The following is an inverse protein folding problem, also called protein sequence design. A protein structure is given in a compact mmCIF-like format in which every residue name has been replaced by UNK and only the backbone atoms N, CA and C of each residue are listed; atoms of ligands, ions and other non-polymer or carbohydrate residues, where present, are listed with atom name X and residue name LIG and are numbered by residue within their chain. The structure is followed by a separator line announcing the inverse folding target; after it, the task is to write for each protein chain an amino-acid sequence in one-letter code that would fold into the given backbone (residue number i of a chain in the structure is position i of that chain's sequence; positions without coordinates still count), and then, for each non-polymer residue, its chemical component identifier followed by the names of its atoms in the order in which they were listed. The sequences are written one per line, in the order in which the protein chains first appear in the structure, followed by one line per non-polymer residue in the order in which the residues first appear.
data_IF_172653367220
#
_entry.id   IF_172653367220
#
_cell.length_a   1.000
_cell.length_b   1.000
_cell.length_c   1.000
_cell.angle_alpha   90.00
_cell.angle_beta   90.00
_cell.angle_gamma   90.00
#
_symmetry.space_group_name_H-M   'P 1'
#
loop_
_entity.id
_entity.type
_entity.pdbx_description
1 polymer ?
#
# COMPACT_ATOMS: atom_id res chain seq x y z
N UNK A 1 3.15 -11.20 21.28
CA UNK A 1 3.17 -11.01 19.64
C UNK A 1 2.19 -9.99 19.48
N UNK A 2 1.94 -9.23 18.76
CA UNK A 2 0.89 -8.54 18.22
C UNK A 2 0.28 -9.20 17.04
N UNK A 3 -1.30 -9.29 16.82
CA UNK A 3 -2.06 -10.17 16.00
C UNK A 3 -1.54 -9.43 14.88
N UNK A 4 -2.35 -10.63 13.77
CA UNK A 4 -2.39 -10.06 12.41
C UNK A 4 -2.75 -8.64 12.26
N UNK A 5 -4.46 -8.34 12.88
CA UNK A 5 -5.28 -7.38 12.61
C UNK A 5 -4.21 -6.33 13.21
N UNK A 6 -3.68 -5.82 14.40
CA UNK A 6 -3.26 -5.09 15.19
C UNK A 6 -2.21 -4.80 14.38
N UNK A 7 -1.10 -5.77 13.61
CA UNK A 7 -0.27 -4.96 12.51
C UNK A 7 -0.63 -4.49 11.14
N UNK A 8 -1.28 -4.96 11.00
CA UNK A 8 -2.20 -4.86 10.02
C UNK A 8 -2.79 -3.31 10.17
N UNK A 9 -3.28 -2.64 11.29
CA UNK A 9 -3.46 -1.37 11.68
C UNK A 9 -2.71 -0.82 12.20
N UNK A 10 -1.58 -1.07 12.26
CA UNK A 10 -0.13 -0.15 12.87
C UNK A 10 0.34 -0.38 10.85
N UNK A 11 0.18 -1.35 9.98
CA UNK A 11 0.93 -0.24 8.77
C UNK A 11 -0.07 -0.14 8.26
N UNK A 12 -1.50 0.14 8.51
CA UNK A 12 -1.85 1.55 7.60
C UNK A 12 -2.33 2.74 8.28
N UNK A 13 -1.90 2.76 9.63
CA UNK A 13 -1.79 4.26 10.44
C UNK A 13 0.10 4.61 10.10
N UNK A 14 0.92 3.77 9.65
CA UNK A 14 2.39 4.65 9.94
C UNK A 14 2.58 4.72 7.77
N UNK A 15 1.97 4.20 7.03
CA UNK A 15 2.08 4.02 5.85
C UNK A 15 0.67 5.03 4.94
N UNK A 16 0.16 5.93 5.78
CA UNK A 16 -1.21 6.32 5.08
C UNK A 16 -0.86 7.09 3.93
N UNK A 17 0.33 7.74 3.50
CA UNK A 17 1.34 8.31 2.30
C UNK A 17 1.22 7.47 1.14
N UNK A 18 1.57 6.17 1.43
CA UNK A 18 1.64 5.27 0.49
C UNK A 18 0.16 5.34 -0.15
N UNK A 19 -0.46 4.87 1.14
CA UNK A 19 -2.42 4.46 0.66
C UNK A 19 -2.56 5.30 -0.49
N UNK A 20 -2.33 6.94 0.02
CA UNK A 20 -3.00 7.56 -0.67
C UNK A 20 -2.48 7.94 -2.31
N UNK A 21 -0.84 7.90 -2.72
CA UNK A 21 -0.63 7.61 -3.76
C UNK A 21 -0.74 6.42 -4.56
N UNK A 22 -1.13 4.99 -3.95
CA UNK A 22 -1.54 4.13 -4.57
C UNK A 22 -2.89 3.94 -5.17
N UNK A 23 -4.00 5.00 -4.35
CA UNK A 23 -4.95 5.38 -4.81
C UNK A 23 -5.25 6.06 -6.21
N UNK A 24 -4.34 7.47 -6.00
CA UNK A 24 -3.68 8.09 -7.05
C UNK A 24 -3.49 7.86 -8.62
N UNK A 25 -2.72 6.50 -8.39
CA UNK A 25 -1.60 6.15 -9.31
C UNK A 25 -2.85 5.04 -9.91
N UNK A 26 -3.81 4.31 -9.31
CA UNK A 26 -4.86 3.17 -10.14
C UNK A 26 -5.49 3.87 -11.01
N UNK A 27 -5.46 5.85 -10.67
CA UNK A 27 -6.50 6.02 -11.76
C UNK A 27 -5.88 6.37 -13.52
N UNK A 28 -4.76 5.77 -13.56
CA UNK A 28 -3.95 6.03 -14.85
C UNK A 28 -3.12 4.53 -15.10
N UNK A 29 -2.29 3.74 -13.73
CA UNK A 29 -1.75 2.40 -14.13
C UNK A 29 -2.38 1.38 -13.62
N UNK A 30 -3.00 0.30 -14.38
CA UNK A 30 -3.19 -1.25 -13.92
C UNK A 30 -2.74 -1.30 -12.16
N UNK A 31 -3.38 -1.49 -11.68
CA UNK A 31 -3.07 -2.30 -10.05
C UNK A 31 -2.44 -0.96 -9.34
N UNK A 32 -2.32 -0.04 -10.26
CA UNK A 32 -1.21 1.27 -9.42
C UNK A 32 0.27 1.16 -9.56
N UNK A 33 0.40 -0.28 -10.09
CA UNK A 33 2.18 -0.08 -10.36
C UNK A 33 2.56 -0.85 -11.87
N UNK A 34 3.85 -0.64 -11.62
CA UNK A 34 4.37 -0.85 -13.41
C UNK A 34 4.77 -1.94 -13.02
N UNK A 35 4.85 -3.15 -12.63
CA UNK A 35 5.57 -4.40 -12.22
C UNK A 35 4.72 -5.29 -10.96
N UNK A 36 4.46 -6.35 -11.36
CA UNK A 36 3.34 -6.92 -10.65
C UNK A 36 4.22 -7.53 -9.56
N UNK A 37 5.75 -7.97 -9.03
CA UNK A 37 5.95 -8.24 -7.67
C UNK A 37 5.67 -6.75 -7.18
N UNK A 38 5.13 -6.01 -7.29
CA UNK A 38 4.92 -4.68 -6.34
C UNK A 38 3.60 -4.54 -5.92
N UNK A 39 2.76 -5.19 -6.40
CA UNK A 39 1.30 -5.90 -5.97
C UNK A 39 1.40 -6.44 -4.74
N UNK A 40 1.53 -5.85 -3.43
CA UNK A 40 1.17 -6.30 -1.97
C UNK A 40 0.12 -5.72 -1.74
N UNK A 41 -0.62 -6.34 -0.58
CA UNK A 41 -2.27 -6.02 0.24
C UNK A 41 -1.36 -5.39 1.40
N UNK A 42 -2.07 -4.83 2.10
CA UNK A 42 -3.25 -4.22 1.68
C UNK A 42 -3.05 -3.31 0.81
N UNK A 43 -1.82 -2.58 0.14
CA UNK A 43 -1.13 -1.84 -0.49
C UNK A 43 0.40 -1.42 -0.55
N UNK A 44 1.02 -1.18 -1.73
CA UNK A 44 2.32 -1.40 -1.89
C UNK A 44 2.99 0.01 -0.91
N UNK A 45 3.99 0.32 -0.52
CA UNK A 45 4.58 1.29 0.05
C UNK A 45 5.39 2.16 -1.59
N UNK A 46 5.20 3.32 -1.19
CA UNK A 46 5.32 4.47 -2.72
C UNK A 46 6.70 5.26 -1.69
N UNK A 47 7.74 4.99 -2.16
CA UNK A 47 9.05 5.53 -1.51
C UNK A 47 9.34 7.24 -2.73
N UNK A 48 9.76 7.89 -2.03
CA UNK A 48 10.00 9.13 -2.33
C UNK A 48 11.24 9.52 -2.21
#
# INVERSE_FOLDING_TARGET
MLTWEEELQAYRRRTKKSARAWEAAKRRIPSGVNSNYRLVDPYPLYVR
#
